data_IF_808998812237
#
_entry.id   IF_808998812237
#
_cell.length_a   1.000
_cell.length_b   1.000
_cell.length_c   1.000
_cell.angle_alpha   90.00
_cell.angle_beta   90.00
_cell.angle_gamma   90.00
#
_symmetry.space_group_name_H-M   'P 1'
#
loop_
_entity.id
_entity.type
_entity.pdbx_description
1 polymer ?
#
# COMPACT_ATOMS: atom_id res chain seq x y z
N UNK A 1 -50.56 4.65 -27.54
CA UNK A 1 -49.57 5.08 -27.09
C UNK A 1 -48.70 4.13 -26.41
N UNK A 2 -47.55 4.00 -26.26
CA UNK A 2 -46.42 2.70 -26.46
C UNK A 2 -45.92 3.65 -25.28
N UNK A 3 -46.11 3.11 -24.11
CA UNK A 3 -44.90 3.18 -22.81
C UNK A 3 -43.64 2.42 -23.12
N UNK A 4 -42.69 2.98 -23.66
CA UNK A 4 -41.16 2.63 -23.95
C UNK A 4 -40.83 2.44 -22.55
N UNK A 5 -40.62 1.01 -22.47
CA UNK A 5 -39.84 0.51 -21.36
C UNK A 5 -38.58 0.80 -20.49
N UNK A 6 -38.13 1.62 -19.13
CA UNK A 6 -36.98 2.10 -19.48
C UNK A 6 -36.09 0.28 -19.33
N UNK A 7 -34.69 0.65 -20.32
CA UNK A 7 -33.90 -0.53 -19.73
C UNK A 7 -33.51 -0.85 -18.56
N UNK A 8 -34.17 -1.83 -17.59
CA UNK A 8 -33.76 -2.62 -16.26
C UNK A 8 -32.16 -2.92 -16.27
N UNK A 9 -31.38 -2.06 -15.68
CA UNK A 9 -29.71 -2.42 -15.46
C UNK A 9 -29.99 -3.10 -14.62
N UNK A 10 -29.64 -4.17 -15.31
CA UNK A 10 -28.69 -5.53 -14.57
C UNK A 10 -27.80 -5.57 -13.06
N UNK A 11 -28.53 -5.11 -12.08
CA UNK A 11 -28.10 -4.77 -11.05
C UNK A 11 -27.53 -6.21 -10.01
N UNK A 12 -27.17 -7.21 -10.84
CA UNK A 12 -26.87 -8.61 -10.67
C UNK A 12 -25.09 -8.71 -11.21
N UNK A 13 -24.64 -8.79 -11.84
CA UNK A 13 -23.46 -8.00 -12.60
C UNK A 13 -22.22 -7.43 -11.72
N UNK A 14 -21.77 -7.79 -10.39
CA UNK A 14 -20.76 -7.33 -9.85
C UNK A 14 -19.57 -7.40 -11.11
N UNK A 15 -19.41 -5.78 -11.63
CA UNK A 15 -18.15 -6.02 -12.44
C UNK A 15 -16.81 -6.72 -11.99
N UNK A 16 -16.72 -7.89 -12.83
CA UNK A 16 -15.18 -7.67 -12.65
C UNK A 16 -14.68 -6.98 -12.55
N UNK A 17 -13.79 -5.83 -11.71
CA UNK A 17 -12.78 -5.25 -11.76
C UNK A 17 -11.82 -5.99 -12.24
N UNK A 18 -11.11 -5.10 -13.33
CA UNK A 18 -9.51 -6.22 -13.65
C UNK A 18 -9.07 -5.64 -12.30
N UNK A 19 -8.51 -7.05 -11.77
CA UNK A 19 -7.58 -6.94 -10.66
C UNK A 19 -6.02 -6.21 -11.27
N UNK A 20 -5.08 -5.34 -10.65
CA UNK A 20 -3.90 -5.11 -11.75
C UNK A 20 -3.30 -6.42 -11.99
N UNK A 21 -2.69 -6.23 -12.93
CA UNK A 21 -2.00 -7.71 -13.48
C UNK A 21 -0.51 -7.28 -12.82
N UNK A 22 -0.87 -7.84 -11.55
CA UNK A 22 0.39 -7.63 -10.69
C UNK A 22 1.39 -8.44 -10.76
N UNK A 23 1.86 -9.32 -11.94
CA UNK A 23 2.48 -10.19 -12.73
C UNK A 23 3.77 -9.24 -13.44
N UNK A 24 2.91 -8.89 -14.34
CA UNK A 24 3.03 -7.62 -15.46
C UNK A 24 3.41 -6.62 -15.28
N UNK A 25 2.86 -5.50 -14.02
CA UNK A 25 3.38 -4.80 -13.36
C UNK A 25 4.92 -5.25 -12.44
N UNK A 26 5.05 -5.68 -11.98
CA UNK A 26 6.25 -6.32 -11.44
C UNK A 26 7.36 -6.67 -12.58
N UNK A 27 7.06 -7.05 -13.34
CA UNK A 27 7.88 -7.37 -14.60
C UNK A 27 7.94 -5.96 -15.67
N UNK A 28 7.18 -5.14 -15.22
CA UNK A 28 7.71 -3.74 -16.19
C UNK A 28 8.73 -3.03 -14.79
N UNK A 29 8.16 -3.12 -13.22
CA UNK A 29 9.15 -2.61 -12.17
C UNK A 29 10.62 -3.00 -12.38
N UNK A 30 10.84 -4.38 -12.74
CA UNK A 30 11.96 -5.23 -12.74
C UNK A 30 12.67 -4.46 -13.51
N UNK A 31 12.03 -4.89 -15.07
CA UNK A 31 12.52 -3.88 -16.42
C UNK A 31 13.12 -2.39 -16.29
N UNK A 32 12.76 -1.54 -15.93
CA UNK A 32 12.48 -0.32 -15.05
C UNK A 32 13.77 -0.10 -14.66
N UNK A 33 13.90 -0.76 -13.41
CA UNK A 33 15.29 -0.98 -12.69
C UNK A 33 16.42 -1.46 -13.71
N UNK A 34 16.30 -2.57 -13.80
CA UNK A 34 17.49 -3.13 -14.46
C UNK A 34 18.14 -1.96 -15.73
N UNK A 35 16.75 -1.11 -16.21
CA UNK A 35 17.74 -0.05 -17.44
C UNK A 35 18.05 0.89 -16.36
N UNK A 36 17.65 1.18 -15.25
CA UNK A 36 18.23 2.07 -14.71
C UNK A 36 19.98 1.96 -13.66
N UNK A 37 20.14 0.23 -13.75
CA UNK A 37 20.86 -0.18 -13.74
C UNK A 37 22.51 0.29 -14.54
N UNK A 38 21.77 -0.02 -15.11
CA UNK A 38 22.77 -0.02 -17.37
C UNK A 38 22.82 1.19 -17.21
N UNK A 39 22.56 2.60 -17.00
CA UNK A 39 22.47 3.64 -17.11
C UNK A 39 23.35 4.04 -15.88
N UNK A 40 23.81 3.26 -14.93
CA UNK A 40 24.49 3.24 -13.79
C UNK A 40 25.74 2.87 -13.68
N UNK A 41 26.13 2.12 -14.38
CA UNK A 41 27.52 1.26 -14.76
C UNK A 41 28.47 2.06 -15.12
N UNK A 42 28.50 2.87 -15.99
CA UNK A 42 29.75 3.55 -15.80
C UNK A 42 30.44 4.43 -14.60
N UNK A 43 29.05 4.59 -13.53
CA UNK A 43 29.62 5.46 -12.02
C UNK A 43 30.55 4.39 -11.45
N UNK A 44 30.78 5.07 -10.33
CA UNK A 44 31.37 4.08 -9.13
C UNK A 44 30.49 3.09 -8.54
N UNK A 45 30.76 2.26 -8.12
CA UNK A 45 29.70 1.74 -6.90
C UNK A 45 29.28 2.67 -5.92
N UNK A 46 30.10 3.28 -5.08
CA UNK A 46 29.22 4.24 -4.01
C UNK A 46 28.07 5.70 -4.89
N UNK A 47 28.71 5.64 -6.01
CA UNK A 47 27.83 6.62 -6.92
C UNK A 47 26.59 6.18 -7.05
N UNK A 48 26.50 4.31 -7.75
CA UNK A 48 25.65 3.86 -7.76
C UNK A 48 24.80 3.51 -6.72
N UNK A 49 25.59 3.04 -5.59
CA UNK A 49 24.59 3.07 -4.44
C UNK A 49 23.85 4.14 -3.96
N UNK A 50 24.37 5.80 -4.10
CA UNK A 50 24.11 6.75 -3.65
C UNK A 50 22.57 7.08 -4.50
N UNK A 51 22.96 6.83 -5.90
CA UNK A 51 21.99 6.89 -6.60
C UNK A 51 20.58 6.14 -6.23
N UNK A 52 20.96 4.89 -5.93
CA UNK A 52 19.65 3.43 -5.85
C UNK A 52 19.00 4.08 -4.84
N UNK A 53 19.66 4.05 -3.39
CA UNK A 53 19.53 5.23 -2.39
C UNK A 53 18.61 6.46 -2.70
N UNK A 54 18.75 7.14 -3.41
CA UNK A 54 17.68 8.48 -3.96
C UNK A 54 16.80 7.76 -4.29
N UNK A 55 16.53 6.83 -5.21
CA UNK A 55 15.47 6.74 -5.93
C UNK A 55 14.63 5.44 -5.08
N UNK A 56 15.27 5.10 -4.41
CA UNK A 56 13.96 3.99 -3.36
C UNK A 56 13.33 5.15 -2.60
N UNK A 57 14.02 6.40 -2.03
CA UNK A 57 13.31 6.72 -1.06
C UNK A 57 12.42 7.71 -1.96
N UNK A 58 12.47 7.88 -3.13
CA UNK A 58 11.33 8.73 -4.26
C UNK A 58 10.34 7.71 -4.48
N UNK A 59 10.97 6.60 -4.41
CA UNK A 59 9.58 5.51 -4.86
C UNK A 59 8.66 5.32 -3.51
N UNK A 60 9.40 5.58 -2.14
CA UNK A 60 8.92 5.16 -1.06
C UNK A 60 7.99 6.21 -1.05
N UNK A 61 8.17 7.59 -0.90
CA UNK A 61 7.30 8.57 -1.03
C UNK A 61 6.45 8.81 -2.47
N UNK A 62 6.24 8.44 -3.51
CA UNK A 62 5.53 8.02 -4.49
C UNK A 62 4.76 7.07 -3.97
N UNK A 63 4.91 5.75 -3.66
CA UNK A 63 4.06 4.92 -3.04
C UNK A 63 3.00 5.14 -1.88
N UNK A 64 3.72 6.24 -1.21
CA UNK A 64 3.14 6.56 -0.06
C UNK A 64 1.83 7.49 -0.41
N UNK A 65 2.13 8.78 -1.15
CA UNK A 65 1.18 9.39 -2.02
C UNK A 65 0.31 8.72 -2.82
N UNK A 66 0.88 7.59 -3.78
CA UNK A 66 -0.46 7.04 -4.33
C UNK A 66 -1.25 5.70 -4.04
N UNK A 67 -0.77 5.80 -2.92
CA UNK A 67 -1.46 4.84 -2.18
C UNK A 67 -2.62 5.83 -1.12
N UNK A 68 -2.00 6.61 -0.42
CA UNK A 68 -3.15 8.06 -0.07
C UNK A 68 -4.35 7.74 -0.95
N UNK A 69 -4.01 8.55 -2.09
CA UNK A 69 -4.90 8.52 -3.15
C UNK A 69 -5.64 7.12 -3.51
N UNK A 70 -5.64 6.17 -3.89
CA UNK A 70 -6.17 5.57 -4.23
C UNK A 70 -7.01 4.82 -2.83
N UNK A 71 -6.70 4.97 -1.84
CA UNK A 71 -6.81 4.52 -0.95
C UNK A 71 -8.47 5.61 -0.16
N UNK A 72 -8.06 7.09 -1.02
CA UNK A 72 -9.13 7.77 -0.48
C UNK A 72 -10.37 7.93 -1.70
N UNK A 73 -9.86 7.26 -2.98
CA UNK A 73 -10.93 7.40 -3.85
C UNK A 73 -11.35 5.91 -3.23
N UNK A 74 -10.95 4.77 -2.87
CA UNK A 74 -11.53 3.51 -2.38
C UNK A 74 -12.31 4.27 -1.46
N UNK A 75 -12.27 5.03 -0.36
CA UNK A 75 -12.87 5.09 0.76
C UNK A 75 -14.31 5.95 0.43
N UNK A 76 -14.44 6.86 -0.64
CA UNK A 76 -15.32 7.74 -1.23
C UNK A 76 -16.18 6.50 -1.80
N UNK A 77 -15.91 5.71 -2.99
CA UNK A 77 -16.26 4.89 -3.80
C UNK A 77 -17.24 4.02 -2.61
N UNK A 78 -16.42 3.49 -1.62
CA UNK A 78 -17.23 2.39 -0.56
C UNK A 78 -18.43 3.50 0.20
N UNK A 79 -18.15 4.70 0.67
CA UNK A 79 -19.16 5.68 1.09
C UNK A 79 -20.45 5.95 0.31
N UNK A 80 -20.13 6.35 -1.23
CA UNK A 80 -21.29 6.74 -1.47
C UNK A 80 -21.82 5.63 -2.78
N UNK A 81 -20.99 4.66 -3.05
CA UNK A 81 -21.93 3.97 -4.04
C UNK A 81 -21.75 1.80 -3.76
N UNK A 82 -21.63 1.97 -2.39
CA UNK A 82 -22.06 0.82 -1.61
C UNK A 82 -20.97 -0.47 -2.24
N UNK A 83 -20.03 -0.23 -2.39
CA UNK A 83 -19.25 -1.61 -2.76
C UNK A 83 -18.86 -1.87 -4.09
N UNK A 84 -19.47 -0.97 -5.35
CA UNK A 84 -19.48 -1.47 -6.84
C UNK A 84 -18.07 -1.87 -6.91
N UNK A 85 -17.15 -1.10 -6.50
CA UNK A 85 -15.60 -0.86 -6.47
C UNK A 85 -14.78 -1.73 -5.65
N UNK A 86 -14.55 -2.87 -5.28
CA UNK A 86 -14.10 -3.54 -3.76
C UNK A 86 -12.18 -3.61 -4.41
N UNK A 87 -12.06 -2.76 -4.18
CA UNK A 87 -10.56 -2.54 -4.02
C UNK A 87 -9.72 -1.93 -2.69
N UNK A 88 -10.72 -1.78 -2.11
CA UNK A 88 -10.30 -1.61 -0.51
C UNK A 88 -9.11 -3.10 -0.07
N UNK A 89 -9.72 -4.62 -0.41
CA UNK A 89 -8.45 -5.59 -0.23
C UNK A 89 -7.72 -5.62 -0.75
N UNK A 90 -7.60 -4.85 -1.87
CA UNK A 90 -6.28 -4.54 -3.05
C UNK A 90 -5.10 -4.11 -2.35
N UNK A 91 -5.71 -3.03 -1.54
CA UNK A 91 -4.72 -1.71 -0.79
C UNK A 91 -4.40 -2.13 0.09
N UNK A 92 -5.03 -3.51 0.66
CA UNK A 92 -4.74 -4.05 2.08
C UNK A 92 -5.63 -2.79 3.48
N UNK A 93 -7.03 -2.65 2.90
CA UNK A 93 -8.08 -1.90 3.42
C UNK A 93 -8.87 -3.21 4.24
N UNK A 94 -9.08 -2.74 5.54
CA UNK A 94 -10.51 -3.68 6.00
C UNK A 94 -12.01 -3.01 5.74
N UNK A 95 -12.98 -3.51 4.85
CA UNK A 95 -13.93 -2.76 4.16
C UNK A 95 -15.71 -3.20 6.55
N UNK A 96 -15.06 -4.16 6.83
CA UNK A 96 -15.77 -3.95 7.98
C UNK A 96 -16.29 -2.70 8.89
N UNK A 97 -15.12 -1.82 9.36
CA UNK A 97 -15.52 -0.33 10.11
C UNK A 97 -15.99 0.46 9.14
N UNK A 98 -16.17 0.42 7.73
CA UNK A 98 -17.01 1.15 6.95
C UNK A 98 -18.28 1.62 7.11
N UNK A 99 -19.11 0.38 6.39
CA UNK A 99 -20.69 0.39 6.65
C UNK A 99 -21.01 0.97 8.54
N UNK A 100 -20.17 0.78 9.40
CA UNK A 100 -20.23 1.54 10.53
C UNK A 100 -20.12 2.66 10.79
N UNK A 101 -19.01 3.53 9.66
CA UNK A 101 -18.78 4.82 9.63
C UNK A 101 -19.96 5.78 8.93
N UNK A 102 -19.93 4.88 7.75
CA UNK A 102 -21.05 5.85 6.90
C UNK A 102 -22.61 5.82 8.01
N UNK A 103 -22.61 4.79 8.69
CA UNK A 103 -23.92 5.31 9.16
C UNK A 103 -24.15 6.20 10.13
N UNK A 104 -22.58 6.21 10.81
CA UNK A 104 -22.11 6.93 12.14
C UNK A 104 -22.23 9.12 11.28
N UNK A 105 -22.04 8.83 10.01
CA UNK A 105 -21.35 10.02 9.00
C UNK A 105 -22.39 10.76 8.97
N UNK A 106 -23.55 9.83 8.72
CA UNK A 106 -25.21 10.17 8.30
C UNK A 106 -25.92 10.27 9.49
N UNK A 107 -25.56 9.91 10.86
CA UNK A 107 -26.32 10.03 11.87
C UNK A 107 -28.26 9.38 11.46
N UNK A 108 -27.65 8.45 10.63
CA UNK A 108 -28.98 7.67 10.40
C UNK A 108 -29.47 6.64 11.20
N UNK A 109 -30.26 6.64 11.89
CA UNK A 109 -30.88 5.72 13.00
C UNK A 109 -31.51 4.37 11.96
N UNK A 110 -31.47 4.53 10.91
CA UNK A 110 -32.83 3.55 10.00
C UNK A 110 -31.59 3.45 9.08
N UNK A 111 -30.91 2.07 8.63
CA UNK A 111 -30.45 1.68 7.08
C UNK A 111 -31.40 1.84 6.07
N UNK A 112 -33.20 1.74 6.62
CA UNK A 112 -33.38 2.26 4.84
C UNK A 112 -33.30 3.38 4.13
N UNK A 113 -33.51 4.52 4.85
CA UNK A 113 -32.52 5.96 3.78
C UNK A 113 -31.96 5.72 3.31
N UNK A 114 -30.57 5.44 3.46
CA UNK A 114 -29.25 4.46 2.79
C UNK A 114 -29.34 3.99 1.90
N UNK A 115 -30.57 2.97 1.65
CA UNK A 115 -31.11 1.70 0.88
C UNK A 115 -31.33 2.68 -0.94
N UNK A 116 -32.46 3.67 -0.13
CA UNK A 116 -32.97 4.26 -1.46
C UNK A 116 -32.53 5.77 -1.90
N UNK A 117 -31.83 6.12 -1.23
CA UNK A 117 -30.93 7.61 -1.18
C UNK A 117 -30.13 7.57 -2.61
N UNK A 118 -30.41 8.32 -3.55
CA UNK A 118 -29.43 8.62 -4.69
C UNK A 118 -27.52 8.47 -3.98
N UNK A 119 -26.91 8.47 -5.13
CA UNK A 119 -25.39 8.91 -5.08
C UNK A 119 -25.30 10.52 -4.49
N UNK A 120 -25.95 11.67 -5.00
CA UNK A 120 -25.58 12.95 -5.47
C UNK A 120 -26.25 13.28 -3.84
N UNK A 121 -27.40 12.42 -3.41
CA UNK A 121 -28.10 13.06 -1.90
C UNK A 121 -27.58 12.78 -0.88
N UNK A 122 -26.67 11.47 -0.89
CA UNK A 122 -25.48 10.79 -0.30
C UNK A 122 -24.38 11.43 -0.29
N UNK A 123 -24.14 12.35 -1.11
CA UNK A 123 -22.90 13.00 -1.32
C UNK A 123 -23.03 14.61 -0.87
N UNK A 124 -24.16 15.39 -1.06
CA UNK A 124 -24.76 16.21 -0.49
C UNK A 124 -25.04 16.05 0.87
N UNK A 125 -25.24 15.42 1.62
CA UNK A 125 -25.09 15.20 2.94
C UNK A 125 -23.93 15.01 3.39
N UNK A 126 -22.84 13.88 2.98
CA UNK A 126 -21.69 13.84 3.75
C UNK A 126 -21.03 15.06 3.54
N UNK A 127 -21.18 16.06 2.92
CA UNK A 127 -20.07 17.37 2.33
C UNK A 127 -21.09 18.56 3.69
N UNK A 128 -22.35 18.25 3.69
CA UNK A 128 -22.86 18.98 5.51
C UNK A 128 -22.16 18.57 6.59
N UNK A 129 -21.94 17.22 6.74
CA UNK A 129 -20.80 16.65 7.71
C UNK A 129 -19.69 16.91 8.06
N UNK A 130 -19.04 17.37 7.12
CA UNK A 130 -17.85 17.97 6.23
C UNK A 130 -16.88 16.89 6.38
N UNK A 131 -17.41 15.70 5.74
CA UNK A 131 -16.54 14.69 5.07
C UNK A 131 -16.20 15.19 3.15
N UNK A 132 -14.91 15.00 3.20
CA UNK A 132 -14.55 15.13 1.86
C UNK A 132 -14.58 14.12 1.38
N UNK A 133 -15.60 14.29 0.01
CA UNK A 133 -16.24 13.81 -0.82
C UNK A 133 -14.95 13.93 -2.45
N UNK A 134 -14.45 12.99 -2.61
CA UNK A 134 -13.49 13.03 -3.86
C UNK A 134 -13.94 12.59 -5.23
N UNK A 135 -15.06 13.27 -5.95
CA UNK A 135 -15.51 12.50 -7.25
C UNK A 135 -14.73 12.40 -8.14
N UNK A 136 -13.58 13.48 -8.33
CA UNK A 136 -13.06 12.97 -9.38
C UNK A 136 -12.12 11.78 -9.08
N UNK A 137 -11.56 12.09 -7.69
CA UNK A 137 -10.64 10.51 -7.66
C UNK A 137 -11.46 8.93 -7.45
N UNK A 138 -12.86 9.07 -7.55
CA UNK A 138 -13.66 8.08 -7.42
C UNK A 138 -13.71 7.76 -9.17
N UNK A 139 -13.68 8.19 -9.60
CA UNK A 139 -13.91 7.97 -11.39
C UNK A 139 -12.70 7.47 -11.65
N UNK A 140 -11.07 8.13 -11.26
CA UNK A 140 -9.93 7.54 -11.39
C UNK A 140 -9.52 5.95 -10.74
N UNK A 141 -10.52 5.36 -9.59
CA UNK A 141 -10.49 4.69 -8.78
C UNK A 141 -9.39 3.58 -9.55
N UNK A 142 -9.95 3.12 -10.26
CA UNK A 142 -8.84 2.16 -10.62
C UNK A 142 -7.62 2.25 -11.64
N UNK A 143 -7.72 3.65 -11.85
CA UNK A 143 -6.55 4.17 -12.57
C UNK A 143 -5.14 4.05 -11.42
N UNK A 144 -5.95 5.17 -10.51
CA UNK A 144 -5.08 4.57 -8.95
C UNK A 144 -5.13 3.61 -8.09
N UNK A 145 -5.35 3.10 -8.26
CA UNK A 145 -5.48 1.31 -7.84
C UNK A 145 -4.52 0.52 -8.41
N UNK A 146 -4.39 1.09 -9.98
CA UNK A 146 -3.04 0.49 -10.60
C UNK A 146 -1.59 1.05 -10.41
N UNK A 147 -2.00 2.43 -10.26
CA UNK A 147 -0.56 3.24 -10.26
C UNK A 147 0.31 2.88 -8.70
N UNK A 148 -0.84 2.50 -7.62
CA UNK A 148 -0.52 2.45 -6.86
C UNK A 148 0.53 1.14 -6.46
N UNK A 149 -0.09 -0.01 -6.94
CA UNK A 149 0.29 -0.90 -7.21
C UNK A 149 1.60 -1.24 -8.30
N UNK A 150 1.55 -0.34 -8.86
CA UNK A 150 3.01 -0.22 -9.75
C UNK A 150 3.83 0.65 -8.97
N UNK A 151 3.74 1.81 -8.18
CA UNK A 151 4.56 2.11 -7.64
C UNK A 151 5.06 1.19 -5.98
N UNK A 152 4.18 0.09 -5.58
CA UNK A 152 4.65 -0.30 -4.36
C UNK A 152 5.76 -1.44 -5.68
N UNK A 153 5.26 -1.88 -6.58
CA UNK A 153 6.25 -3.23 -7.31
C UNK A 153 7.61 -2.46 -7.48
N UNK A 154 7.59 -0.97 -7.76
CA UNK A 154 8.78 -0.26 -8.03
C UNK A 154 9.64 0.15 -6.59
N UNK A 155 8.75 0.31 -5.79
CA UNK A 155 9.74 0.58 -4.12
C UNK A 155 10.64 -0.76 -4.08
N UNK A 156 9.62 -2.19 -4.10
CA UNK A 156 10.34 -3.61 -4.09
C UNK A 156 11.66 -3.74 -4.66
N UNK A 157 11.24 -3.80 -6.07
CA UNK A 157 12.50 -3.56 -7.27
C UNK A 157 13.60 -3.06 -6.85
N UNK A 158 13.75 -1.55 -6.63
CA UNK A 158 14.61 -0.86 -6.45
C UNK A 158 15.34 -1.26 -4.55
N UNK A 159 14.36 -1.31 -3.81
CA UNK A 159 14.78 -2.01 -2.63
C UNK A 159 15.71 -3.20 -2.30
N UNK A 160 15.37 -4.10 -3.49
CA UNK A 160 16.06 -5.06 -3.23
C UNK A 160 17.68 -5.08 -4.46
N UNK A 161 17.77 -4.20 -5.15
CA UNK A 161 18.84 -3.63 -6.00
C UNK A 161 19.66 -3.13 -4.78
N UNK A 162 19.33 -2.08 -4.10
CA UNK A 162 19.95 -1.65 -2.95
C UNK A 162 20.46 -2.23 -2.00
N UNK A 163 19.74 -3.21 -1.60
CA UNK A 163 19.91 -4.39 -0.62
C UNK A 163 20.78 -5.60 -1.07
N UNK A 164 20.68 -5.46 -2.72
CA UNK A 164 22.16 -6.57 -3.00
C UNK A 164 23.29 -5.87 -2.98
N UNK A 165 22.74 -4.99 -3.53
CA UNK A 165 24.51 -3.58 -3.55
C UNK A 165 24.95 -3.22 -2.22
N UNK A 166 24.25 -3.00 -1.49
CA UNK A 166 24.79 -3.22 0.04
C UNK A 166 25.28 -4.57 0.90
N UNK A 167 25.10 -5.84 0.45
CA UNK A 167 25.50 -7.08 0.84
C UNK A 167 26.99 -6.79 -0.20
N UNK A 168 26.78 -6.72 -1.01
CA UNK A 168 28.01 -6.65 -1.91
C UNK A 168 29.46 -6.22 -1.82
N UNK A 169 29.07 -4.68 -1.52
CA UNK A 169 30.16 -3.91 -1.13
C UNK A 169 30.38 -4.15 0.27
N UNK A 170 29.79 -4.69 1.25
CA UNK A 170 29.91 -5.45 2.68
C UNK A 170 30.84 -6.60 2.55
N UNK A 171 30.31 -7.48 1.72
CA UNK A 171 31.36 -8.95 1.45
C UNK A 171 32.25 -8.27 0.83
N UNK A 172 32.41 -7.53 -0.10
CA UNK A 172 34.17 -7.27 -0.24
C UNK A 172 34.68 -6.53 0.37
N UNK A 173 34.62 -5.83 1.74
CA UNK A 173 35.10 -5.27 3.13
C UNK A 173 35.97 -6.19 3.75
N UNK A 174 35.72 -7.77 3.60
CA UNK A 174 36.46 -8.75 4.38
C UNK A 174 37.62 -9.21 3.68
N UNK A 175 37.47 -8.90 2.08
CA UNK A 175 38.66 -9.48 1.27
C UNK A 175 40.12 -8.05 1.19
N UNK A 176 39.33 -6.87 1.41
CA UNK A 176 39.74 -5.48 0.92
C UNK A 176 40.50 -5.03 2.40
N UNK A 177 41.71 -3.80 2.67
CA UNK A 177 41.78 -3.39 3.89
C UNK A 177 41.40 -2.09 4.15
N UNK A 178 41.03 -1.59 2.50
CA UNK A 178 39.76 -0.31 2.39
C UNK A 178 38.24 -0.92 2.78
N UNK A 179 37.88 -1.69 3.38
CA UNK A 179 36.53 -2.64 3.02
C UNK A 179 35.39 -1.22 3.64
N UNK A 180 34.12 -1.08 3.44
CA UNK A 180 33.35 -0.59 3.90
C UNK A 180 32.77 -0.82 5.09
N UNK A 181 32.96 0.40 5.81
CA UNK A 181 31.85 -0.24 7.20
C UNK A 181 30.94 0.07 6.99
N UNK A 182 29.15 -0.77 8.04
CA UNK A 182 28.33 -0.63 8.18
C UNK A 182 27.50 0.85 8.36
N UNK A 183 28.30 1.66 8.86
CA UNK A 183 27.72 2.94 9.20
C UNK A 183 28.15 3.81 7.80
N UNK A 184 29.15 3.37 7.26
CA UNK A 184 29.71 4.24 5.27
C UNK A 184 28.35 3.80 4.84
N UNK A 185 27.88 2.54 4.28
CA UNK A 185 27.48 2.09 3.59
C UNK A 185 25.45 2.61 3.78
N UNK A 186 25.30 2.59 5.18
CA UNK A 186 24.16 3.45 5.98
C UNK A 186 23.90 4.50 4.89
N UNK A 187 25.18 5.49 5.01
CA UNK A 187 25.28 6.80 4.83
C UNK A 187 25.02 7.13 3.41
N UNK A 188 25.91 6.33 2.50
CA UNK A 188 26.14 6.02 1.21
C UNK A 188 24.34 6.13 0.59
N UNK A 189 23.87 4.26 1.58
CA UNK A 189 22.73 4.19 0.44
C UNK A 189 21.26 4.97 1.21
N UNK A 190 21.38 6.11 2.04
CA UNK A 190 21.02 6.70 2.53
C UNK A 190 19.76 5.86 3.29
N UNK A 191 20.55 5.40 4.58
CA UNK A 191 19.46 4.66 5.50
C UNK A 191 20.04 4.17 6.76
N UNK A 192 19.40 3.77 7.67
CA UNK A 192 19.61 3.93 8.97
C UNK A 192 20.35 2.24 9.03
N UNK A 193 21.74 2.79 10.13
CA UNK A 193 22.67 1.56 10.81
C UNK A 193 22.04 0.33 10.94
N UNK A 194 20.52 0.55 11.33
CA UNK A 194 19.96 -0.65 11.84
C UNK A 194 19.30 -1.92 10.78
N UNK A 195 18.75 -0.92 9.24
CA UNK A 195 18.51 -1.70 8.41
C UNK A 195 19.91 -1.69 7.76
N UNK A 196 21.18 -1.25 7.88
CA UNK A 196 22.13 -2.33 6.72
C UNK A 196 22.55 -3.63 7.99
N UNK A 197 22.50 -3.54 9.08
CA UNK A 197 22.22 -4.43 9.80
C UNK A 197 21.73 -5.82 9.35
N UNK A 198 20.60 -5.48 9.54
CA UNK A 198 19.46 -6.53 8.96
C UNK A 198 19.02 -7.32 7.54
N UNK A 199 20.29 -6.13 6.59
CA UNK A 199 20.53 -6.55 4.82
C UNK A 199 21.36 -7.34 5.17
N UNK A 200 22.21 -7.26 5.95
CA UNK A 200 24.00 -7.76 5.76
C UNK A 200 23.78 -9.38 6.96
N UNK A 201 22.37 -9.34 7.43
CA UNK A 201 22.11 -10.39 8.61
C UNK A 201 20.63 -11.24 8.46
N UNK A 202 20.29 -11.63 7.61
CA UNK A 202 19.00 -11.91 6.96
C UNK A 202 18.22 -12.99 8.35
N UNK A 203 19.16 -13.89 8.57
CA UNK A 203 18.34 -14.55 9.76
C UNK A 203 18.09 -14.09 11.04
N UNK A 204 19.21 -12.69 11.33
CA UNK A 204 18.38 -11.85 12.44
C UNK A 204 16.62 -11.44 12.25
N UNK A 205 16.76 -11.37 11.21
CA UNK A 205 15.39 -11.02 10.70
C UNK A 205 14.17 -12.28 11.05
N UNK A 206 14.27 -13.05 10.57
CA UNK A 206 13.51 -14.25 10.65
C UNK A 206 13.33 -15.21 12.25
N UNK A 207 14.35 -14.73 13.05
CA UNK A 207 14.43 -15.14 14.57
C UNK A 207 13.63 -14.13 14.96
N UNK A 208 13.78 -12.99 14.42
CA UNK A 208 12.57 -11.64 14.71
C UNK A 208 11.66 -11.83 14.57
N UNK A 209 10.98 -12.36 13.46
CA UNK A 209 9.71 -12.30 13.01
C UNK A 209 9.44 -13.92 13.43
N UNK A 210 10.13 -14.64 13.64
CA UNK A 210 9.67 -16.10 14.49
C UNK A 210 8.90 -15.73 16.08
N UNK A 211 9.89 -14.44 16.85
CA UNK A 211 9.71 -14.42 18.02
C UNK A 211 8.17 -13.19 18.38
N UNK A 212 7.99 -12.25 17.05
CA UNK A 212 7.08 -11.05 16.99
C UNK A 212 5.53 -12.36 16.82
N UNK A 213 5.63 -13.46 15.82
CA UNK A 213 4.89 -14.33 15.66
C UNK A 213 4.22 -15.46 16.60
N UNK A 214 5.14 -15.61 17.76
CA UNK A 214 5.52 -16.24 19.21
C UNK A 214 4.44 -15.38 19.53
N UNK A 215 4.53 -14.18 19.77
CA UNK A 215 3.95 -13.16 20.99
C UNK A 215 2.76 -12.27 20.75
N UNK A 216 2.68 -13.09 19.53
CA UNK A 216 0.83 -12.52 18.38
C UNK A 216 0.08 -13.67 19.14
N UNK A 217 0.57 -14.76 19.46
CA UNK A 217 -0.12 -15.82 19.52
C UNK A 217 -0.78 -16.45 20.90
N UNK A 218 0.05 -15.52 22.06
CA UNK A 218 0.00 -15.92 23.31
C UNK A 218 -1.97 -15.61 23.81
N UNK A 219 -2.82 -16.72 23.86
CA UNK A 219 -3.70 -16.35 24.18
C UNK A 219 -4.08 -15.68 25.47
N UNK A 220 -4.71 -14.98 26.05
CA UNK A 220 -4.58 -14.07 26.94
C UNK A 220 -5.61 -15.12 27.60
N UNK A 221 -4.53 -15.60 29.12
CA UNK A 221 -4.73 -16.50 30.14
C UNK A 221 -5.75 -15.43 31.00
N UNK A 222 -7.05 -15.81 30.64
CA UNK A 222 -7.81 -15.39 32.32
C UNK A 222 -7.44 -14.29 33.36
N UNK A 223 -8.14 -13.13 33.38
CA UNK A 223 -8.16 -12.49 34.67
C UNK A 223 -9.80 -12.73 34.88
N UNK A 224 -9.83 -14.22 35.39
CA UNK A 224 -10.89 -14.56 35.71
C UNK A 224 -10.55 -15.20 37.04
N UNK A 225 -11.07 -14.79 38.36
CA UNK A 225 -12.00 -13.70 38.41
C UNK A 225 -12.04 -13.33 40.49
N UNK A 226 -12.07 -12.35 40.52
CA UNK A 226 -13.00 -12.03 41.82
C UNK A 226 -13.81 -12.92 42.02
N UNK A 227 -13.87 -13.70 43.65
CA UNK A 227 -14.95 -13.84 44.30
C UNK A 227 -15.26 -13.64 45.50
N UNK A 228 -15.89 -12.75 46.69
CA UNK A 228 -16.07 -13.03 47.52
C UNK A 228 -14.98 -13.77 48.76
N UNK A 229 -14.35 -13.53 49.83
CA UNK A 229 -15.36 -13.15 51.01
C UNK A 229 -14.22 -12.63 52.52
#
# INVERSE_FOLDING_TARGET
MNTVAEPQVDRRRRPVNPSPDRVSLRAQAEREVQDVMAQLQDKSEEEQLIEIGRLTNEAFDLEKTTMQRAVAAAFSSEFYDGSRFNLAPLLGVTTTSWAERRRRALQVPEPRWLRNASRDEIAARAQEMGFPHLPEEEERLVELGVAAVAAQEKKAALTEQRNAMVRRMYTASYTNPQGRTQPQLAKLAGISDRLVWQIINPLSQRRAAKKAAQSAVRPSAEVAGGDER
#
